data_IF_272525270139
#
_entry.id   IF_272525270139
#
_cell.length_a   1.000
_cell.length_b   1.000
_cell.length_c   1.000
_cell.angle_alpha   90.00
_cell.angle_beta   90.00
_cell.angle_gamma   90.00
#
_symmetry.space_group_name_H-M   'P 1'
#
loop_
_entity.id
_entity.type
_entity.pdbx_description
1 polymer ?
#
# COMPACT_ATOMS: atom_id res chain seq x y z
N UNK A 1 11.28 9.91 -10.49
CA UNK A 1 10.84 10.80 -9.24
C UNK A 1 12.16 11.51 -8.49
N UNK A 2 13.06 10.70 -8.16
CA UNK A 2 13.90 11.69 -7.48
C UNK A 2 14.77 12.67 -8.43
N UNK A 3 14.64 12.78 -9.57
CA UNK A 3 14.83 14.25 -10.75
C UNK A 3 13.92 14.50 -10.45
N UNK A 4 12.66 15.11 -10.51
CA UNK A 4 11.14 16.13 -10.72
C UNK A 4 10.78 16.73 -9.55
N UNK A 5 11.13 15.74 -7.99
CA UNK A 5 10.62 16.36 -7.02
C UNK A 5 11.21 17.25 -5.46
N UNK A 6 12.46 17.63 -6.01
CA UNK A 6 13.75 17.75 -5.35
C UNK A 6 14.02 16.83 -3.86
N UNK A 7 14.47 17.10 -2.71
CA UNK A 7 14.80 16.22 -2.03
C UNK A 7 13.66 15.03 -1.37
N UNK A 8 14.31 14.26 -1.29
CA UNK A 8 13.24 12.78 -0.82
C UNK A 8 14.40 12.44 -0.10
N UNK A 9 12.95 12.56 0.80
CA UNK A 9 13.13 11.42 2.27
C UNK A 9 12.59 9.96 2.06
N UNK A 10 13.51 8.69 2.36
CA UNK A 10 12.07 7.48 2.09
C UNK A 10 12.86 6.67 3.70
N UNK A 11 11.47 6.82 4.04
CA UNK A 11 11.19 5.79 4.97
C UNK A 11 10.75 4.38 4.89
N UNK A 12 11.59 2.97 5.22
CA UNK A 12 11.43 1.88 4.85
C UNK A 12 10.44 1.82 6.63
N UNK A 13 9.40 0.97 6.54
CA UNK A 13 8.64 0.63 7.51
C UNK A 13 8.14 -0.95 7.32
N UNK A 14 8.57 -1.13 8.80
CA UNK A 14 8.88 -2.99 8.87
C UNK A 14 7.84 -3.32 9.83
N UNK A 15 7.12 -3.97 9.96
CA UNK A 15 6.24 -4.90 11.04
C UNK A 15 6.97 -6.00 11.65
N UNK A 16 7.18 -5.83 12.93
CA UNK A 16 8.25 -7.00 14.16
C UNK A 16 7.45 -8.39 13.44
N UNK A 17 8.29 -9.25 13.51
CA UNK A 17 8.03 -11.08 12.98
C UNK A 17 6.98 -11.49 13.35
N UNK A 18 6.69 -12.37 13.52
CA UNK A 18 6.13 -13.62 13.78
C UNK A 18 5.87 -13.71 15.75
N UNK A 19 5.14 -13.44 16.47
CA UNK A 19 5.60 -13.33 17.98
C UNK A 19 4.24 -14.94 18.63
N UNK A 20 5.22 -14.87 20.13
CA UNK A 20 4.16 -15.85 20.50
C UNK A 20 2.67 -15.88 20.69
N UNK A 21 2.85 -14.16 20.77
CA UNK A 21 1.20 -14.02 21.01
C UNK A 21 0.36 -14.00 19.48
N UNK A 22 0.83 -13.76 19.00
CA UNK A 22 0.26 -13.55 17.14
C UNK A 22 0.21 -15.40 16.63
N UNK A 23 0.51 -16.33 17.52
CA UNK A 23 0.09 -17.54 16.91
C UNK A 23 -1.21 -18.03 17.39
N UNK A 24 -1.69 -17.29 18.88
CA UNK A 24 -2.38 -17.62 19.16
C UNK A 24 -3.62 -16.73 19.90
N UNK A 25 -3.22 -15.77 18.33
CA UNK A 25 -4.06 -14.17 18.59
C UNK A 25 -4.50 -13.89 20.18
N UNK A 26 -3.59 -13.60 20.58
CA UNK A 26 -3.42 -12.81 22.05
C UNK A 26 -2.83 -11.25 21.73
N UNK A 27 -4.05 -10.57 22.43
CA UNK A 27 -4.00 -9.05 22.52
C UNK A 27 -2.16 -8.49 22.98
N UNK A 28 -1.40 -7.83 22.59
CA UNK A 28 0.23 -7.65 22.88
C UNK A 28 -0.26 -6.26 23.41
N UNK A 29 -0.25 -5.01 22.75
CA UNK A 29 -0.45 -3.73 22.99
C UNK A 29 1.09 -3.33 23.74
N UNK A 30 0.98 -3.06 25.12
CA UNK A 30 2.24 -2.72 25.64
C UNK A 30 2.94 -3.98 26.22
N UNK A 31 1.99 -4.70 26.48
CA UNK A 31 2.77 -6.06 27.38
C UNK A 31 3.66 -6.49 26.33
N UNK A 32 5.12 -6.75 27.15
CA UNK A 32 6.43 -7.13 26.83
C UNK A 32 6.95 -8.38 26.82
N UNK A 33 6.42 -9.61 26.94
CA UNK A 33 6.18 -10.58 27.53
C UNK A 33 6.53 -11.65 26.22
N UNK A 34 5.96 -11.40 25.27
CA UNK A 34 5.97 -12.11 23.63
C UNK A 34 7.46 -12.00 23.32
N UNK A 35 7.71 -13.01 22.70
CA UNK A 35 9.07 -13.39 21.64
C UNK A 35 8.46 -13.70 20.41
N UNK A 36 9.83 -13.64 19.44
CA UNK A 36 9.59 -13.99 17.92
C UNK A 36 9.69 -15.46 18.35
N UNK A 37 8.62 -15.81 17.60
CA UNK A 37 8.92 -17.64 17.01
C UNK A 37 10.08 -17.71 16.15
N UNK A 38 10.74 -18.76 15.99
CA UNK A 38 11.43 -19.27 14.83
C UNK A 38 11.04 -19.06 13.43
N UNK A 39 9.71 -19.02 13.17
CA UNK A 39 8.98 -18.52 11.89
C UNK A 39 9.83 -17.27 11.87
N UNK A 40 9.65 -16.21 12.94
CA UNK A 40 9.15 -14.72 12.90
C UNK A 40 10.77 -14.34 12.91
N UNK A 41 11.65 -14.98 13.50
CA UNK A 41 13.54 -14.95 13.13
C UNK A 41 13.89 -15.01 12.08
N UNK A 42 13.25 -16.36 11.46
CA UNK A 42 13.27 -16.53 9.70
C UNK A 42 12.89 -15.66 8.63
N UNK A 43 11.70 -14.83 9.25
CA UNK A 43 11.24 -14.14 7.91
C UNK A 43 11.93 -12.65 8.53
N UNK A 44 12.09 -12.52 9.55
CA UNK A 44 13.41 -11.16 9.85
C UNK A 44 14.51 -10.71 9.29
N UNK A 45 15.12 -12.35 9.22
CA UNK A 45 16.56 -12.55 8.49
C UNK A 45 16.44 -12.29 6.84
N UNK A 46 14.98 -12.69 6.22
CA UNK A 46 15.00 -12.46 4.95
C UNK A 46 14.50 -11.15 4.88
N UNK A 47 13.52 -10.45 5.75
CA UNK A 47 13.76 -8.77 5.44
C UNK A 47 15.67 -8.21 5.63
N UNK A 48 16.34 -8.95 6.10
CA UNK A 48 17.51 -8.02 6.44
C UNK A 48 17.92 -8.57 5.06
N UNK A 49 18.08 -9.33 4.52
CA UNK A 49 18.68 -10.21 2.95
C UNK A 49 18.12 -8.77 2.16
N UNK A 50 16.67 -8.85 2.30
CA UNK A 50 16.22 -7.87 1.20
C UNK A 50 16.72 -6.90 1.46
N UNK A 51 16.62 -5.63 2.46
CA UNK A 51 17.32 -4.57 2.46
C UNK A 51 19.19 -4.32 2.21
N UNK A 52 19.85 -5.98 2.20
CA UNK A 52 20.65 -5.52 2.33
C UNK A 52 21.58 -4.62 1.58
N UNK A 53 21.28 -4.42 0.46
CA UNK A 53 21.71 -3.75 -0.38
C UNK A 53 21.44 -1.82 -0.06
N UNK A 54 20.75 -1.96 0.71
CA UNK A 54 20.02 -0.27 0.71
C UNK A 54 21.19 -0.01 1.94
N UNK A 55 21.80 1.39 1.70
CA UNK A 55 22.43 2.81 2.78
C UNK A 55 21.28 2.99 3.47
N UNK A 56 21.42 3.09 4.70
CA UNK A 56 20.67 3.58 5.81
C UNK A 56 21.64 5.01 6.41
N UNK A 57 20.71 6.09 6.78
CA UNK A 57 21.22 6.97 7.25
C UNK A 57 20.70 7.03 9.15
N UNK A 58 19.88 6.45 9.30
CA UNK A 58 19.58 5.98 10.56
C UNK A 58 18.37 4.65 10.89
N UNK A 59 18.37 3.98 11.55
CA UNK A 59 17.50 2.94 11.88
C UNK A 59 16.57 2.98 13.06
N UNK A 60 15.20 3.42 13.31
CA UNK A 60 14.86 3.26 14.60
C UNK A 60 13.98 2.10 15.03
N UNK A 61 13.91 1.48 16.18
CA UNK A 61 12.85 0.34 16.28
C UNK A 61 12.12 1.08 17.59
N UNK A 62 10.71 0.07 17.44
CA UNK A 62 10.01 0.14 18.67
C UNK A 62 10.87 -0.51 19.84
N UNK A 63 10.69 0.10 21.23
CA UNK A 63 11.39 -0.57 22.36
C UNK A 63 10.94 -1.84 23.11
N UNK A 64 9.86 -2.18 22.62
CA UNK A 64 9.52 -3.87 22.89
C UNK A 64 9.92 -4.30 22.12
N UNK A 65 10.20 -6.02 23.20
CA UNK A 65 10.83 -7.16 22.52
C UNK A 65 10.64 -7.74 21.00
N UNK A 66 9.67 -7.71 21.10
CA UNK A 66 9.18 -8.59 19.22
C UNK A 66 9.89 -7.77 18.26
N UNK A 67 9.78 -6.33 18.42
CA UNK A 67 9.98 -5.56 17.63
C UNK A 67 11.44 -5.09 17.62
N UNK A 68 12.31 -4.73 18.89
CA UNK A 68 13.49 -4.76 18.91
C UNK A 68 14.44 -5.71 18.54
N UNK A 69 14.06 -7.01 18.78
CA UNK A 69 14.64 -8.80 18.33
C UNK A 69 14.51 -8.40 16.81
N UNK A 70 13.24 -7.92 16.20
CA UNK A 70 13.53 -8.02 14.56
C UNK A 70 14.20 -7.06 14.24
N UNK A 71 14.34 -5.84 14.74
CA UNK A 71 15.16 -5.12 14.33
C UNK A 71 16.69 -5.33 14.64
N UNK A 72 16.90 -6.15 15.58
CA UNK A 72 18.26 -6.71 15.75
C UNK A 72 19.10 -7.70 14.71
N UNK A 73 17.84 -8.54 14.19
CA UNK A 73 18.12 -9.63 12.89
C UNK A 73 18.97 -8.63 12.16
N UNK A 74 17.81 -7.84 11.54
CA UNK A 74 17.83 -7.14 10.59
C UNK A 74 19.15 -6.22 10.32
N UNK A 75 19.37 -5.58 11.39
CA UNK A 75 20.52 -4.96 11.28
C UNK A 75 21.98 -6.13 11.18
N UNK A 76 22.13 -6.81 11.98
CA UNK A 76 23.02 -8.01 12.10
C UNK A 76 23.05 -8.78 10.24
N UNK A 77 22.01 -8.39 9.87
CA UNK A 77 22.01 -9.16 8.23
C UNK A 77 22.72 -7.92 7.36
N UNK A 78 22.22 -7.37 7.55
CA UNK A 78 22.61 -5.31 6.83
C UNK A 78 23.93 -5.45 7.08
N UNK A 79 24.72 -5.52 8.39
CA UNK A 79 25.96 -5.03 8.32
C UNK A 79 26.64 -6.37 7.97
N UNK A 80 26.10 -7.52 7.68
CA UNK A 80 27.25 -8.60 7.16
C UNK A 80 27.63 -8.05 6.05
N UNK A 81 27.09 -7.21 5.24
CA UNK A 81 27.05 -6.59 3.77
C UNK A 81 27.51 -5.24 3.56
N UNK A 82 27.26 -4.91 4.46
CA UNK A 82 27.25 -2.87 4.47
C UNK A 82 28.91 -2.62 5.70
N UNK A 83 29.68 -1.95 5.44
CA UNK A 83 30.51 -1.63 6.63
C UNK A 83 30.09 -0.75 7.65
N UNK A 84 29.15 0.59 7.00
CA UNK A 84 28.98 1.56 7.10
C UNK A 84 27.61 1.21 7.96
N UNK A 85 26.91 0.62 9.26
CA UNK A 85 25.68 0.55 9.06
C UNK A 85 25.38 1.91 10.12
N UNK A 86 24.35 2.41 10.69
CA UNK A 86 23.95 3.49 11.68
C UNK A 86 23.38 2.69 12.76
N UNK A 87 23.72 2.90 13.76
CA UNK A 87 23.55 2.29 15.14
C UNK A 87 21.69 1.95 15.66
N UNK A 88 21.52 1.36 15.76
CA UNK A 88 19.71 0.86 15.89
C UNK A 88 19.68 1.82 17.56
N UNK A 89 18.05 2.92 17.16
CA UNK A 89 18.08 3.48 18.14
C UNK A 89 16.52 3.56 18.34
N UNK A 90 16.06 2.80 19.48
CA UNK A 90 14.77 2.86 20.47
C UNK A 90 13.97 4.53 20.51
N UNK A 91 12.84 4.31 19.98
CA UNK A 91 12.21 5.52 19.70
C UNK A 91 10.54 5.28 20.21
N UNK A 92 10.15 5.87 21.61
CA UNK A 92 8.35 5.57 22.39
C UNK A 92 7.65 5.69 21.71
N UNK A 93 7.72 6.69 20.49
CA UNK A 93 6.54 6.94 19.61
C UNK A 93 6.27 5.64 18.58
N UNK A 94 6.99 5.35 18.47
CA UNK A 94 7.17 3.81 17.99
C UNK A 94 6.66 2.56 18.44
N UNK A 95 5.77 2.80 19.76
CA UNK A 95 5.46 1.34 20.47
C UNK A 95 3.89 1.50 19.80
N UNK A 96 3.09 -0.12 20.19
CA UNK A 96 2.20 -0.40 19.51
C UNK A 96 0.90 0.17 20.33
N UNK A 97 -0.27 -0.06 20.15
CA UNK A 97 -1.38 0.69 20.68
C UNK A 97 -1.09 0.20 21.85
N UNK A 98 -1.82 1.25 22.47
CA UNK A 98 -2.17 0.10 24.92
C UNK A 98 -3.32 0.36 24.51
N UNK A 99 -3.47 -0.78 24.69
CA UNK A 99 -5.15 -1.67 25.12
C UNK A 99 -5.11 -2.13 26.10
N UNK A 100 -5.58 -1.14 27.24
CA UNK A 100 -5.17 -2.06 28.82
C UNK A 100 -6.20 -2.53 29.53
N UNK A 101 -7.07 -2.97 28.85
CA UNK A 101 -8.56 -3.81 29.55
C UNK A 101 -8.33 -5.23 28.56
N UNK A 102 -7.81 -4.84 27.61
CA UNK A 102 -7.63 -6.26 26.69
C UNK A 102 -5.99 -6.92 26.47
N UNK A 103 -4.71 -6.05 27.09
CA UNK A 103 -3.76 -6.64 26.58
C UNK A 103 -3.78 -7.86 28.00
N UNK A 104 -3.07 -9.30 27.25
CA UNK A 104 -2.86 -10.79 27.52
C UNK A 104 -4.28 -11.50 27.18
N UNK A 105 -5.33 -10.98 27.11
CA UNK A 105 -6.31 -11.94 26.97
C UNK A 105 -6.49 -12.70 25.22
N UNK A 106 -6.91 -13.40 25.07
CA UNK A 106 -7.23 -13.82 23.74
C UNK A 106 -8.41 -12.95 22.53
N UNK A 107 -8.02 -13.40 21.69
CA UNK A 107 -9.17 -11.95 20.62
C UNK A 107 -10.42 -12.75 20.65
N UNK A 108 -10.70 -13.47 20.84
CA UNK A 108 -12.05 -14.69 21.48
C UNK A 108 -12.26 -14.17 22.54
N UNK A 109 -11.59 -14.26 23.97
CA UNK A 109 -11.89 -13.61 24.94
C UNK A 109 -12.69 -12.10 25.10
N UNK A 110 -12.04 -11.44 24.23
CA UNK A 110 -12.48 -10.15 24.31
C UNK A 110 -13.65 -9.51 23.64
N UNK A 111 -13.64 -10.44 22.35
CA UNK A 111 -15.22 -10.90 21.93
C UNK A 111 -16.85 -11.59 22.59
N UNK A 112 -16.13 -12.34 23.81
CA UNK A 112 -16.87 -13.04 24.53
C UNK A 112 -16.99 -11.79 25.58
N UNK A 113 -16.33 -11.19 26.30
CA UNK A 113 -16.00 -10.11 27.68
C UNK A 113 -16.55 -8.93 27.54
N UNK A 114 -16.54 -8.21 26.22
CA UNK A 114 -16.51 -6.74 25.71
C UNK A 114 -17.04 -6.70 24.03
N UNK A 115 -18.24 -7.50 23.85
CA UNK A 115 -18.83 -7.88 22.42
C UNK A 115 -19.16 -6.41 21.59
N UNK A 116 -19.95 -5.52 22.61
CA UNK A 116 -19.98 -4.02 22.28
C UNK A 116 -18.82 -3.14 21.62
N UNK A 117 -17.91 -3.21 22.68
CA UNK A 117 -16.56 -2.69 22.36
C UNK A 117 -15.74 -3.45 20.78
N UNK A 118 -15.53 -4.74 21.13
CA UNK A 118 -15.17 -5.76 19.96
C UNK A 118 -16.16 -5.11 18.67
N UNK A 119 -17.38 -5.17 18.64
CA UNK A 119 -18.01 -4.74 17.47
C UNK A 119 -17.24 -3.03 17.25
N UNK A 120 -17.33 -1.97 17.67
CA UNK A 120 -16.63 -1.09 17.59
C UNK A 120 -15.20 -0.68 17.13
N UNK A 121 -14.28 -1.43 17.60
CA UNK A 121 -13.26 -1.81 17.56
C UNK A 121 -12.99 -2.43 15.63
N UNK A 122 -14.03 -3.08 14.97
CA UNK A 122 -13.94 -3.48 13.95
C UNK A 122 -14.58 -2.78 12.91
N UNK A 123 -15.85 -2.07 13.39
CA UNK A 123 -16.20 -1.37 12.54
C UNK A 123 -16.10 0.07 12.72
N UNK A 124 -15.95 1.14 14.06
CA UNK A 124 -15.60 2.72 13.91
C UNK A 124 -14.80 2.19 15.03
N UNK A 125 -13.08 2.08 14.79
CA UNK A 125 -12.23 1.84 15.56
C UNK A 125 -11.45 3.32 16.40
N UNK A 126 -11.95 4.55 15.90
CA UNK A 126 -11.86 5.98 16.59
C UNK A 126 -12.81 6.33 17.31
N UNK A 127 -14.22 5.22 17.88
CA UNK A 127 -14.91 5.42 18.58
C UNK A 127 -14.76 4.52 19.82
N UNK A 128 -13.64 3.90 19.73
CA UNK A 128 -13.72 2.50 21.05
C UNK A 128 -12.95 3.33 22.24
N UNK A 129 -13.46 3.46 22.99
CA UNK A 129 -13.20 3.99 24.25
C UNK A 129 -13.10 3.06 25.64
N UNK A 130 -12.48 3.04 26.33
CA UNK A 130 -11.61 2.38 27.82
C UNK A 130 -12.12 3.28 28.67
N UNK A 131 -12.34 2.64 30.01
CA UNK A 131 -12.26 3.54 31.12
C UNK A 131 -11.07 3.12 31.91
N UNK A 132 -10.05 3.80 32.32
CA UNK A 132 -8.66 3.29 33.10
C UNK A 132 -8.96 4.06 34.37
N UNK A 133 -8.06 3.57 35.22
CA UNK A 133 -7.44 4.53 36.31
C UNK A 133 -6.49 5.53 36.00
N UNK A 134 -6.70 6.61 36.46
CA UNK A 134 -5.69 7.37 36.18
C UNK A 134 -5.71 7.87 37.91
N UNK A 135 -4.60 7.74 38.92
CA UNK A 135 -4.43 7.74 40.15
C UNK A 135 -5.77 7.29 40.80
N UNK A 136 -6.60 8.68 41.63
CA UNK A 136 -7.77 7.84 42.29
C UNK A 136 -8.94 8.60 41.42
N UNK A 137 -8.69 8.68 40.24
CA UNK A 137 -9.83 9.22 39.09
C UNK A 137 -9.80 8.04 37.84
N UNK A 138 -10.85 8.13 37.48
CA UNK A 138 -11.34 7.01 36.41
C UNK A 138 -11.41 8.04 34.88
N UNK A 139 -10.61 7.83 33.66
CA UNK A 139 -10.99 8.68 33.09
C UNK A 139 -11.43 8.14 31.55
N UNK A 140 -11.76 8.52 30.60
CA UNK A 140 -11.96 8.26 29.32
C UNK A 140 -10.80 7.97 28.13
N UNK A 141 -10.26 6.67 28.00
CA UNK A 141 -9.56 6.98 26.85
C UNK A 141 -9.68 6.28 25.59
N UNK A 142 -9.15 6.85 24.37
CA UNK A 142 -9.41 6.52 23.20
C UNK A 142 -8.21 6.05 22.58
N UNK A 143 -8.02 4.70 22.69
CA UNK A 143 -6.96 4.05 22.11
C UNK A 143 -6.11 4.65 20.70
N UNK A 144 -7.17 4.79 19.73
CA UNK A 144 -7.17 4.73 17.93
C UNK A 144 -6.61 6.38 18.27
N UNK A 145 -7.20 7.52 18.49
CA UNK A 145 -7.17 8.46 18.50
C UNK A 145 -5.35 8.95 19.51
N UNK A 146 -5.15 8.65 20.28
CA UNK A 146 -3.75 8.29 20.95
C UNK A 146 -2.59 8.01 20.02
N UNK A 147 -2.89 7.04 19.32
CA UNK A 147 -2.06 6.19 18.63
C UNK A 147 -1.62 7.09 17.63
N UNK A 148 -2.66 7.71 16.65
CA UNK A 148 -2.61 8.51 15.97
C UNK A 148 -2.25 9.91 16.12
N UNK A 149 -2.58 10.49 17.11
CA UNK A 149 -1.45 11.63 17.91
C UNK A 149 -0.01 11.02 18.02
N UNK A 150 0.24 10.10 18.43
CA UNK A 150 1.65 9.29 18.56
C UNK A 150 2.15 9.31 17.38
N UNK A 151 1.75 9.08 16.19
CA UNK A 151 1.89 8.80 14.60
C UNK A 151 2.95 9.92 14.49
N UNK A 152 1.54 11.12 14.30
CA UNK A 152 1.79 12.36 14.23
C UNK A 152 3.47 12.84 14.60
N UNK A 153 3.73 12.73 15.79
CA UNK A 153 4.13 13.41 16.82
C UNK A 153 5.72 12.48 15.93
N UNK A 154 5.77 11.53 15.99
CA UNK A 154 6.97 10.36 15.31
C UNK A 154 7.30 11.16 14.02
N UNK A 155 6.44 11.88 13.03
CA UNK A 155 6.63 12.60 11.67
C UNK A 155 7.38 13.55 12.12
N UNK A 156 6.16 14.49 13.08
CA UNK A 156 7.10 15.93 13.55
C UNK A 156 8.88 15.59 13.79
N UNK A 157 9.06 14.51 14.89
CA UNK A 157 10.27 14.37 15.35
C UNK A 157 11.11 14.43 14.28
N UNK A 158 10.94 12.92 13.42
CA UNK A 158 11.79 12.65 12.14
C UNK A 158 12.56 13.13 10.82
N UNK A 159 11.13 13.60 10.18
CA UNK A 159 11.10 14.49 9.38
C UNK A 159 12.13 15.50 8.94
N UNK A 160 11.87 16.40 10.18
CA UNK A 160 13.20 17.38 9.71
C UNK A 160 14.37 17.19 10.12
N UNK A 161 14.49 16.28 10.79
CA UNK A 161 16.55 15.08 11.37
C UNK A 161 16.72 14.68 9.58
N UNK A 162 16.35 14.23 8.90
CA UNK A 162 15.94 13.38 7.90
C UNK A 162 15.98 13.61 6.59
N UNK A 163 15.96 14.90 6.56
CA UNK A 163 15.77 15.31 4.61
C UNK A 163 17.14 14.81 3.87
N UNK A 164 17.00 14.30 2.56
CA UNK A 164 17.34 13.26 1.91
C UNK A 164 18.27 12.19 2.27
N UNK A 165 17.57 11.56 3.60
CA UNK A 165 17.88 10.61 3.88
C UNK A 165 17.06 9.00 3.59
N UNK A 166 17.80 8.02 3.72
CA UNK A 166 16.99 6.82 3.63
C UNK A 166 17.20 6.22 5.40
N UNK A 167 15.83 6.19 5.70
CA UNK A 167 15.59 5.36 7.51
C UNK A 167 14.77 3.94 7.05
N UNK A 168 15.17 3.24 8.26
CA UNK A 168 14.42 1.86 8.69
C UNK A 168 14.03 2.44 9.80
N UNK A 169 12.35 2.09 10.06
CA UNK A 169 11.84 2.02 11.20
C UNK A 169 11.08 -0.10 11.09
N UNK A 170 11.62 -0.32 12.42
CA UNK A 170 10.72 -1.49 12.66
C UNK A 170 9.45 -1.26 14.15
N UNK A 171 8.95 -1.66 13.96
CA UNK A 171 7.59 -1.67 14.75
C UNK A 171 6.34 -2.46 14.79
N UNK A 172 5.43 -2.01 14.64
CA UNK A 172 4.07 -3.12 14.93
C UNK A 172 2.94 -2.62 14.05
N UNK A 173 1.48 -3.27 14.41
CA UNK A 173 0.80 -3.57 12.97
C UNK A 173 -0.12 -2.25 13.14
N UNK A 174 -0.69 -1.85 14.75
CA UNK A 174 -1.48 -0.69 14.34
C UNK A 174 -0.74 0.99 14.08
N UNK A 175 0.49 0.68 15.01
CA UNK A 175 1.49 1.98 14.50
C UNK A 175 1.90 2.37 13.33
N UNK A 176 2.01 1.06 12.92
CA UNK A 176 2.58 1.19 11.45
C UNK A 176 1.14 1.98 9.96
N UNK A 177 0.04 1.08 10.84
CA UNK A 177 -1.57 1.53 9.79
C UNK A 177 -1.58 3.11 10.21
N UNK A 178 -1.03 3.76 11.32
CA UNK A 178 -1.69 4.82 11.75
C UNK A 178 -0.12 5.79 11.49
N UNK A 179 0.73 5.51 11.45
CA UNK A 179 1.69 6.04 10.56
C UNK A 179 1.85 6.52 8.77
N UNK A 180 1.12 5.38 8.52
CA UNK A 180 1.15 5.41 6.71
C UNK A 180 -0.48 6.37 6.90
N UNK A 181 -1.07 6.05 7.94
CA UNK A 181 -2.56 6.98 7.63
C UNK A 181 -2.44 8.26 7.73
N UNK A 182 -1.75 8.91 8.95
CA UNK A 182 -1.23 10.32 9.06
C UNK A 182 -0.42 10.99 8.30
N UNK A 183 0.67 9.98 7.15
CA UNK A 183 1.28 10.55 6.04
C UNK A 183 0.50 11.02 5.23
N UNK A 184 -0.59 10.48 4.70
CA UNK A 184 -1.17 10.44 3.72
C UNK A 184 -2.32 10.81 3.92
N UNK A 185 -2.85 11.64 4.99
CA UNK A 185 -4.15 12.28 6.23
C UNK A 185 -5.46 11.40 6.14
N UNK A 186 -4.90 10.31 6.32
CA UNK A 186 -6.21 9.55 6.68
C UNK A 186 -6.85 9.45 7.91
N UNK A 187 -8.29 9.65 7.69
CA UNK A 187 -8.97 9.84 9.08
C UNK A 187 -8.68 8.33 9.52
N UNK A 188 -8.68 7.88 11.40
CA UNK A 188 -8.26 7.37 12.16
C UNK A 188 -9.67 6.35 12.26
N UNK A 189 -10.73 6.52 11.45
CA UNK A 189 -11.90 5.31 11.19
C UNK A 189 -11.33 4.47 10.52
N UNK A 190 -10.14 4.59 9.46
CA UNK A 190 -9.98 4.06 8.36
C UNK A 190 -9.32 3.19 8.92
N UNK A 191 -8.22 2.70 9.66
CA UNK A 191 -7.45 1.87 10.38
C UNK A 191 -7.47 0.38 10.18
N UNK A 192 -8.90 -0.18 9.91
CA UNK A 192 -8.77 -1.43 10.19
C UNK A 192 -8.96 -1.79 7.91
N UNK A 193 -8.90 -0.38 7.32
CA UNK A 193 -9.19 -0.97 5.83
C UNK A 193 -7.43 -1.12 5.06
N UNK A 194 -6.72 -0.99 5.89
CA UNK A 194 -5.28 -1.37 5.58
C UNK A 194 -5.04 -2.57 6.34
N UNK A 195 -3.99 -3.35 5.40
CA UNK A 195 -3.42 -4.74 5.98
C UNK A 195 -2.06 -4.72 6.83
N UNK A 196 -1.40 -4.94 7.57
CA UNK A 196 0.24 -4.95 7.70
C UNK A 196 0.54 -6.74 8.08
N UNK A 197 1.25 -7.49 7.42
CA UNK A 197 1.46 -8.10 7.46
C UNK A 197 2.80 -8.77 8.55
N UNK A 198 3.34 -9.79 9.10
CA UNK A 198 4.29 -9.88 10.18
C UNK A 198 5.24 -9.94 8.98
N UNK A 199 6.51 -9.20 9.21
CA UNK A 199 7.75 -8.66 8.42
C UNK A 199 7.10 -7.97 7.08
N UNK A 200 6.41 -7.56 6.94
CA UNK A 200 6.12 -6.73 5.85
C UNK A 200 7.19 -5.44 5.89
N UNK A 201 7.24 -5.20 4.76
CA UNK A 201 7.86 -4.21 4.49
C UNK A 201 6.74 -2.81 3.57
N UNK A 202 7.16 -1.34 4.31
CA UNK A 202 6.34 -0.69 3.31
C UNK A 202 7.63 0.38 2.61
N UNK A 203 7.29 0.80 1.86
CA UNK A 203 8.09 2.44 1.08
C UNK A 203 7.55 3.66 1.28
N UNK A 204 7.54 4.46 1.95
CA UNK A 204 7.50 5.99 1.83
C UNK A 204 8.13 7.01 1.28
N UNK A 205 8.05 8.15 0.22
CA UNK A 205 8.66 8.51 -0.01
C UNK A 205 7.94 10.29 0.53
N UNK A 206 9.07 11.03 0.65
CA UNK A 206 8.21 12.14 1.15
C UNK A 206 9.34 13.93 0.46
N UNK A 207 8.55 14.61 -0.15
CA UNK A 207 9.19 15.43 -1.13
C UNK A 207 9.85 16.60 0.06
N UNK A 208 9.83 17.83 -0.45
CA UNK A 208 10.12 18.78 0.49
C UNK A 208 9.58 19.24 1.42
N UNK A 209 8.24 19.07 1.94
CA UNK A 209 7.62 19.42 2.76
C UNK A 209 6.31 18.19 2.93
N UNK A 210 6.11 18.15 4.11
CA UNK A 210 5.17 17.00 4.94
C UNK A 210 3.75 16.31 4.01
N UNK A 211 3.37 17.66 3.38
CA UNK A 211 2.21 17.02 2.21
C UNK A 211 2.89 15.95 1.23
N UNK A 212 3.93 16.20 0.42
CA UNK A 212 4.08 15.67 -1.03
C UNK A 212 4.66 14.77 -0.25
N UNK A 213 3.89 13.40 -0.35
CA UNK A 213 4.06 12.30 0.13
C UNK A 213 3.52 11.04 -0.80
N UNK A 214 4.22 10.51 -1.37
CA UNK A 214 3.81 9.28 -2.10
C UNK A 214 3.94 7.66 -1.26
N UNK A 215 3.51 6.99 -1.11
CA UNK A 215 3.46 5.35 -0.83
C UNK A 215 4.07 4.77 -2.28
N UNK A 216 5.10 4.78 -2.15
CA UNK A 216 6.33 3.51 -3.47
C UNK A 216 5.30 2.33 -3.21
N UNK A 217 5.61 1.55 -1.77
CA UNK A 217 4.68 0.57 -1.95
C UNK A 217 4.55 0.12 -0.73
N UNK A 218 3.26 -0.98 -0.33
CA UNK A 218 3.09 -1.21 0.80
C UNK A 218 2.35 -2.34 1.06
N UNK A 219 2.73 -2.91 2.25
CA UNK A 219 2.57 -4.26 3.00
C UNK A 219 3.76 -5.77 1.99
N UNK A 220 4.15 -5.26 1.27
CA UNK A 220 5.45 -6.22 0.77
C UNK A 220 5.64 -7.46 1.82
N UNK A 221 5.77 -8.69 0.92
CA UNK A 221 5.47 -10.03 1.26
C UNK A 221 6.17 -10.95 1.08
N UNK A 222 6.72 -10.63 -0.91
CA UNK A 222 7.50 -11.45 -1.73
C UNK A 222 8.84 -11.72 -1.14
N UNK A 223 9.32 -10.98 -0.40
CA UNK A 223 10.97 -11.42 0.43
C UNK A 223 10.91 -12.70 1.41
N UNK A 224 9.65 -12.63 1.79
CA UNK A 224 9.51 -14.08 2.49
C UNK A 224 9.27 -15.13 1.45
N UNK A 225 8.86 -15.74 0.53
CA UNK A 225 8.46 -16.25 -0.44
C UNK A 225 6.69 -16.08 -0.41
N UNK A 226 5.94 -15.02 0.10
CA UNK A 226 4.76 -15.28 0.50
C UNK A 226 4.35 -14.19 -0.60
N UNK A 227 3.79 -14.99 -2.31
CA UNK A 227 3.67 -13.62 -2.84
C UNK A 227 2.20 -13.02 -2.93
N UNK A 228 1.21 -13.47 -2.15
CA UNK A 228 0.26 -12.37 -1.88
C UNK A 228 0.01 -12.35 -0.26
N UNK A 229 -0.40 -11.87 0.45
CA UNK A 229 -0.61 -11.91 1.58
C UNK A 229 -1.62 -12.80 2.09
N UNK A 230 -1.79 -13.17 2.83
CA UNK A 230 -2.71 -13.98 3.22
C UNK A 230 -4.36 -13.59 3.45
N UNK A 231 -4.96 -13.87 3.40
CA UNK A 231 -6.49 -14.11 3.44
C UNK A 231 -7.14 -13.89 5.02
N UNK A 232 -7.60 -12.67 5.79
CA UNK A 232 -7.71 -12.52 6.74
C UNK A 232 -8.98 -14.25 7.29
N UNK A 233 -8.69 -14.41 8.42
CA UNK A 233 -9.66 -15.56 8.73
C UNK A 233 -11.18 -15.26 8.57
N UNK A 234 -12.12 -16.41 8.73
CA UNK A 234 -12.91 -16.09 7.84
C UNK A 234 -13.41 -15.39 6.47
N UNK A 235 -12.57 -15.09 5.99
CA UNK A 235 -12.85 -14.46 4.41
C UNK A 235 -14.42 -15.26 3.52
N UNK A 236 -14.83 -14.46 3.22
CA UNK A 236 -15.96 -15.47 2.52
C UNK A 236 -16.30 -14.60 1.14
N UNK A 237 -16.17 -13.22 0.65
CA UNK A 237 -16.24 -12.50 -0.26
C UNK A 237 -14.78 -12.74 -1.20
N UNK A 238 -14.80 -12.06 -2.14
CA UNK A 238 -13.46 -11.80 -3.50
C UNK A 238 -12.40 -11.31 -2.78
N UNK A 239 -11.14 -11.63 -3.84
CA UNK A 239 -9.89 -10.97 -4.10
C UNK A 239 -9.68 -10.38 -5.13
N UNK A 240 -10.13 -8.79 -5.28
CA UNK A 240 -9.05 -8.01 -6.31
C UNK A 240 -7.74 -8.21 -6.76
N UNK A 241 -7.36 -8.27 -7.99
CA UNK A 241 -5.95 -8.22 -8.48
C UNK A 241 -6.44 -7.48 -9.19
N UNK A 242 -5.45 -6.16 -8.82
CA UNK A 242 -5.61 -4.64 -9.61
C UNK A 242 -4.48 -4.35 -10.50
N UNK A 243 -4.14 -4.83 -11.64
CA UNK A 243 -2.79 -4.74 -12.21
C UNK A 243 -2.95 -3.42 -13.71
N UNK A 244 -1.36 -2.56 -12.85
CA UNK A 244 -1.49 -1.44 -14.58
C UNK A 244 -0.67 -2.91 -15.42
N UNK A 245 -1.24 -1.74 -16.57
CA UNK A 245 -0.13 -2.38 -18.15
C UNK A 245 0.95 -2.53 -17.97
N UNK A 246 1.94 -3.80 -18.62
CA UNK A 246 3.55 -3.19 -19.09
C UNK A 246 3.92 -1.79 -19.61
N UNK A 247 5.15 -1.66 -20.30
CA UNK A 247 5.48 -0.92 -20.32
C UNK A 247 5.21 -0.40 -21.76
N UNK A 248 5.29 1.10 -22.24
CA UNK A 248 5.01 1.37 -23.51
C UNK A 248 6.43 2.07 -23.99
N UNK A 249 6.77 2.48 -25.20
CA UNK A 249 7.79 3.54 -25.75
C UNK A 249 7.67 4.79 -25.25
N UNK A 250 6.13 5.05 -24.79
CA UNK A 250 5.95 6.77 -24.34
C UNK A 250 5.89 6.05 -22.86
N UNK A 251 5.99 5.10 -22.27
CA UNK A 251 6.20 5.68 -20.70
C UNK A 251 7.72 5.49 -20.95
N UNK A 252 8.78 5.00 -21.31
CA UNK A 252 9.99 5.01 -21.61
C UNK A 252 10.69 6.17 -21.94
N UNK A 253 9.74 7.12 -22.75
CA UNK A 253 9.93 8.74 -22.95
C UNK A 253 9.54 9.54 -22.29
N UNK A 254 8.57 9.03 -21.33
CA UNK A 254 8.09 10.05 -20.53
C UNK A 254 6.88 10.89 -20.77
N UNK A 255 6.44 10.24 -21.49
CA UNK A 255 5.26 11.25 -22.67
C UNK A 255 3.68 10.74 -22.16
N UNK A 256 2.81 11.70 -22.04
CA UNK A 256 1.36 11.25 -21.23
C UNK A 256 1.08 10.47 -22.45
N UNK A 257 0.09 9.96 -22.33
CA UNK A 257 -0.28 8.78 -23.49
C UNK A 257 -1.75 9.24 -23.93
N UNK A 258 -2.73 8.68 -22.57
CA UNK A 258 -4.31 8.99 -22.06
C UNK A 258 -4.82 8.02 -23.24
N UNK A 259 -5.63 8.48 -24.05
CA UNK A 259 -6.65 7.47 -24.67
C UNK A 259 -5.73 7.10 -26.38
N UNK A 260 -4.81 7.60 -26.51
CA UNK A 260 -4.10 7.38 -27.63
C UNK A 260 -3.81 5.60 -27.37
N UNK A 261 -3.72 4.92 -28.61
CA UNK A 261 -3.74 3.26 -28.02
C UNK A 261 -2.29 2.94 -28.95
N UNK A 262 -1.31 3.09 -27.98
CA UNK A 262 -0.31 2.19 -28.21
C UNK A 262 0.04 1.35 -27.12
N UNK A 263 0.97 -0.04 -28.22
CA UNK A 263 0.72 -1.22 -27.71
C UNK A 263 2.09 -1.70 -26.67
N UNK A 264 2.12 -2.31 -26.00
CA UNK A 264 3.52 -3.31 -25.17
C UNK A 264 4.87 -2.31 -26.17
N UNK A 265 5.42 -2.22 -25.48
CA UNK A 265 7.00 -2.57 -26.21
C UNK A 265 7.76 -3.71 -25.52
N UNK A 266 9.00 -4.12 -26.02
CA UNK A 266 9.41 -5.15 -25.62
C UNK A 266 9.90 -5.89 -24.20
N UNK A 267 10.11 -4.43 -23.33
CA UNK A 267 10.07 -4.75 -22.09
C UNK A 267 8.74 -5.18 -21.32
N UNK A 268 7.82 -3.91 -21.57
CA UNK A 268 6.43 -4.13 -21.40
C UNK A 268 5.88 -5.95 -21.60
N UNK A 269 6.22 -6.39 -22.85
CA UNK A 269 5.55 -7.73 -22.84
C UNK A 269 6.43 -8.57 -21.81
N UNK A 270 7.99 -8.44 -21.56
CA UNK A 270 8.85 -8.76 -20.23
C UNK A 270 7.73 -9.31 -19.34
N UNK A 271 7.41 -7.68 -19.08
CA UNK A 271 7.24 -7.42 -17.26
C UNK A 271 5.92 -7.88 -17.40
N UNK A 272 4.89 -8.08 -18.77
CA UNK A 272 3.54 -8.91 -18.37
C UNK A 272 3.52 -10.56 -18.46
N UNK A 273 5.06 -11.19 -18.86
CA UNK A 273 5.00 -12.45 -18.56
C UNK A 273 5.52 -12.48 -17.08
N UNK A 274 6.60 -12.02 -16.40
CA UNK A 274 7.04 -12.25 -15.20
C UNK A 274 5.51 -11.86 -14.46
N UNK A 275 4.57 -11.27 -14.86
CA UNK A 275 3.29 -10.82 -13.82
C UNK A 275 2.24 -12.39 -14.35
N UNK A 276 2.80 -13.03 -15.39
CA UNK A 276 2.02 -13.85 -15.56
C UNK A 276 2.82 -14.93 -14.74
N UNK A 277 3.67 -15.26 -15.01
CA UNK A 277 4.61 -16.16 -13.84
C UNK A 277 4.41 -15.72 -12.30
N UNK A 278 4.25 -15.12 -12.31
CA UNK A 278 3.74 -14.91 -10.91
C UNK A 278 2.56 -14.97 -10.14
N UNK A 279 1.57 -14.86 -11.20
CA UNK A 279 0.10 -15.36 -10.64
C UNK A 279 0.10 -16.60 -10.86
N UNK A 280 0.47 -17.73 -11.59
CA UNK A 280 0.74 -18.71 -12.43
C UNK A 280 -0.74 -19.87 -11.42
N UNK A 281 0.10 -19.57 -10.47
CA UNK A 281 -0.31 -20.50 -9.05
C UNK A 281 -1.85 -20.15 -9.05
N UNK A 282 -1.91 -18.52 -9.12
CA UNK A 282 -3.19 -18.07 -8.15
C UNK A 282 -4.82 -18.55 -8.98
N UNK A 283 -5.59 -19.03 -8.39
CA UNK A 283 -6.67 -19.43 -9.07
C UNK A 283 -7.92 -18.28 -9.39
N UNK A 284 -7.85 -17.73 -10.81
CA UNK A 284 -8.46 -16.52 -11.27
C UNK A 284 -9.86 -16.98 -11.59
N UNK A 285 -11.12 -16.41 -11.08
CA UNK A 285 -12.03 -16.57 -12.05
C UNK A 285 -12.50 -16.11 -12.86
N UNK A 286 -12.01 -14.85 -13.43
CA UNK A 286 -12.30 -13.88 -14.44
C UNK A 286 -11.88 -12.63 -14.39
N UNK A 287 -11.06 -12.35 -15.72
CA UNK A 287 -10.14 -11.02 -16.09
C UNK A 287 -11.23 -9.87 -16.59
N UNK A 288 -11.08 -8.57 -16.45
CA UNK A 288 -11.38 -7.55 -16.99
C UNK A 288 -10.14 -6.94 -17.22
N UNK A 289 -10.58 -6.08 -18.26
CA UNK A 289 -9.21 -5.12 -18.97
C UNK A 289 -9.89 -3.93 -19.64
N UNK A 290 -9.16 -2.95 -19.56
CA UNK A 290 -9.62 -2.13 -20.01
C UNK A 290 -8.85 -1.90 -21.98
N UNK A 291 -9.83 -1.62 -22.76
CA UNK A 291 -10.03 -1.99 -24.20
C UNK A 291 -9.00 -1.71 -24.92
N UNK A 292 -8.19 -0.53 -24.17
CA UNK A 292 -6.59 0.33 -24.68
C UNK A 292 -5.78 -0.95 -25.28
N UNK A 293 -5.27 -1.05 -25.86
CA UNK A 293 -4.24 -2.10 -26.31
C UNK A 293 -2.75 -2.41 -25.79
N UNK A 294 -2.23 -1.46 -24.88
CA UNK A 294 -1.18 -1.81 -23.47
C UNK A 294 -2.01 -2.97 -22.25
N UNK A 295 -3.10 -2.34 -22.19
CA UNK A 295 -4.07 -2.98 -21.13
C UNK A 295 -3.81 -4.49 -21.76
N UNK A 296 -5.05 -4.34 -22.58
CA UNK A 296 -5.50 -5.84 -23.57
C UNK A 296 -4.59 -6.45 -23.77
N UNK A 297 -3.45 -5.91 -24.26
CA UNK A 297 -2.23 -7.13 -24.30
C UNK A 297 -1.59 -7.61 -22.63
N UNK A 298 -1.42 -6.92 -22.09
CA UNK A 298 -0.94 -7.46 -20.65
C UNK A 298 -1.85 -8.07 -19.86
N UNK A 299 -3.30 -8.19 -20.37
CA UNK A 299 -4.13 -9.40 -19.60
C UNK A 299 -4.03 -10.40 -20.44
N UNK A 300 -4.06 -10.58 -21.99
CA UNK A 300 -3.86 -11.50 -22.85
C UNK A 300 -2.06 -12.44 -22.49
N UNK A 301 -1.37 -11.85 -22.11
CA UNK A 301 -0.21 -12.37 -21.86
C UNK A 301 -0.73 -13.11 -20.06
N UNK A 302 -1.34 -12.34 -19.24
CA UNK A 302 -1.37 -13.07 -18.23
C UNK A 302 -2.19 -14.26 -18.40
N UNK A 303 -3.49 -14.18 -18.61
CA UNK A 303 -4.17 -15.56 -19.30
C UNK A 303 -3.69 -16.44 -19.92
N UNK A 304 -1.81 -16.60 -20.94
CA UNK A 304 -1.63 -17.57 -21.05
C UNK A 304 -1.12 -18.78 -19.89
N UNK A 305 -1.31 -18.31 -19.10
CA UNK A 305 -1.24 -18.90 -17.87
C UNK A 305 -2.59 -19.55 -17.18
N UNK A 306 -3.45 -19.38 -17.56
CA UNK A 306 -5.18 -19.17 -16.94
C UNK A 306 -5.80 -19.65 -17.74
N UNK A 307 -5.70 -21.34 -18.08
CA UNK A 307 -6.85 -21.98 -18.79
C UNK A 307 -8.23 -22.15 -18.71
N UNK A 308 -9.30 -21.47 -20.01
CA UNK A 308 -10.42 -21.26 -19.60
C UNK A 308 -11.33 -20.15 -18.93
N UNK A 309 -10.22 -19.24 -18.41
CA UNK A 309 -10.35 -17.76 -17.66
C UNK A 309 -10.88 -16.75 -18.88
N UNK A 310 -11.95 -16.30 -19.03
CA UNK A 310 -12.68 -15.16 -20.22
C UNK A 310 -12.32 -13.71 -19.73
N UNK A 311 -11.54 -13.05 -20.91
CA UNK A 311 -11.12 -11.96 -20.94
C UNK A 311 -12.48 -11.39 -21.33
N UNK A 312 -12.89 -10.42 -20.54
CA UNK A 312 -14.14 -8.98 -21.00
C UNK A 312 -13.53 -7.55 -20.86
N UNK A 313 -13.59 -6.83 -21.80
CA UNK A 313 -12.85 -6.03 -22.03
C UNK A 313 -14.29 -4.67 -21.53
N UNK A 314 -13.62 -3.73 -20.82
CA UNK A 314 -14.54 -2.58 -20.46
C UNK A 314 -13.35 -1.05 -20.14
N UNK A 315 -14.62 -0.29 -21.51
CA UNK A 315 -13.87 1.59 -21.77
C UNK A 315 -13.90 2.28 -20.42
N UNK A 316 -14.52 1.86 -19.32
CA UNK A 316 -14.79 2.49 -17.89
C UNK A 316 -13.49 2.74 -17.72
N UNK A 317 -12.47 1.80 -17.85
CA UNK A 317 -11.26 1.14 -17.51
C UNK A 317 -9.98 2.54 -18.23
N UNK A 318 -10.63 2.34 -19.13
CA UNK A 318 -9.59 3.17 -20.46
C UNK A 318 -8.89 4.51 -19.23
N UNK A 319 -7.67 4.83 -19.75
CA UNK A 319 -6.96 5.99 -18.77
C UNK A 319 -7.68 7.26 -19.17
N UNK A 320 -7.56 8.43 -18.27
CA UNK A 320 -7.75 9.55 -18.67
C UNK A 320 -7.19 10.07 -20.01
N UNK A 321 -8.61 11.05 -20.56
CA UNK A 321 -8.19 11.47 -21.65
C UNK A 321 -7.36 12.75 -21.52
N UNK A 322 -6.09 12.83 -21.80
CA UNK A 322 -5.08 14.14 -21.46
C UNK A 322 -5.43 14.70 -22.47
N UNK A 323 -6.14 14.60 -23.84
CA UNK A 323 -6.05 15.76 -24.51
C UNK A 323 -4.84 16.20 -25.58
N UNK A 324 -5.24 17.59 -25.47
CA UNK A 324 -3.95 18.07 -25.97
C UNK A 324 -2.72 17.89 -25.70
N UNK A 325 -2.43 17.12 -24.19
CA UNK A 325 -1.27 16.61 -23.67
C UNK A 325 -0.65 16.00 -24.23
N UNK A 326 -1.96 14.60 -24.77
CA UNK A 326 -1.27 13.34 -25.67
C UNK A 326 -0.20 13.49 -26.66
N UNK A 327 0.97 12.94 -26.55
CA UNK A 327 2.48 12.41 -26.90
C UNK A 327 3.05 13.43 -26.74
N UNK A 328 2.86 14.38 -25.57
CA UNK A 328 3.90 15.29 -25.60
C UNK A 328 4.87 14.85 -23.85
N UNK A 329 5.98 15.45 -23.85
CA UNK A 329 6.83 15.21 -22.26
C UNK A 329 6.09 16.12 -21.88
N UNK A 330 6.49 16.53 -20.22
CA UNK A 330 6.45 17.40 -19.17
C UNK A 330 7.00 18.91 -19.82
N UNK A 331 8.31 18.63 -20.32
CA UNK A 331 8.86 19.97 -20.68
C UNK A 331 7.98 20.46 -22.22
N UNK A 332 7.34 19.74 -22.89
CA UNK A 332 6.80 20.66 -24.40
C UNK A 332 5.17 21.34 -23.95
N UNK A 333 4.70 19.98 -22.98
CA UNK A 333 3.64 20.58 -22.12
C UNK A 333 3.47 21.99 -21.61
N UNK A 334 5.02 22.35 -20.98
CA UNK A 334 5.07 23.37 -19.85
C UNK A 334 5.53 24.86 -20.69
N UNK A 335 5.82 24.64 -22.25
CA UNK A 335 6.04 25.07 -23.61
C UNK A 335 4.86 25.98 -24.05
N UNK A 336 4.04 24.95 -24.10
CA UNK A 336 2.81 25.31 -24.58
C UNK A 336 1.78 25.59 -23.54
N UNK A 337 1.75 25.05 -22.79
CA UNK A 337 0.51 25.43 -21.75
C UNK A 337 1.09 26.12 -20.00
N UNK A 338 2.15 26.74 -20.21
CA UNK A 338 2.78 27.31 -18.96
C UNK A 338 2.07 27.46 -17.29
N UNK A 339 2.60 26.23 -16.77
CA UNK A 339 1.94 26.69 -15.34
C UNK A 339 0.82 25.18 -14.72
N UNK A 340 0.07 24.62 -16.22
CA UNK A 340 -1.20 23.77 -16.14
C UNK A 340 -0.57 22.12 -15.07
N UNK A 341 0.81 21.99 -15.54
CA UNK A 341 1.43 20.78 -15.06
C UNK A 341 1.46 21.11 -13.39
N UNK A 342 1.81 21.87 -12.94
CA UNK A 342 1.68 22.53 -11.55
C UNK A 342 0.20 22.75 -11.11
N UNK A 343 -0.62 22.80 -11.70
CA UNK A 343 -2.32 23.13 -11.47
C UNK A 343 -2.85 21.56 -11.38
N UNK A 344 -2.46 20.99 -12.64
CA UNK A 344 -2.36 19.47 -12.60
C UNK A 344 -2.01 18.59 -11.18
N UNK A 345 -0.82 18.71 -10.67
CA UNK A 345 -0.45 17.91 -9.54
C UNK A 345 -0.84 18.80 -8.07
N UNK A 346 -1.02 19.98 -8.02
CA UNK A 346 -1.65 20.77 -6.66
C UNK A 346 -3.06 20.20 -6.36
N UNK A 347 -3.89 20.24 -7.17
CA UNK A 347 -5.37 20.48 -7.09
C UNK A 347 -6.14 19.65 -8.26
N UNK A 348 -5.73 17.95 -8.65
CA UNK A 348 -5.81 17.33 -9.66
C UNK A 348 -7.57 17.47 -9.73
N UNK A 349 -8.23 17.58 -8.52
CA UNK A 349 -9.79 17.42 -8.53
C UNK A 349 -10.43 18.87 -9.71
N UNK A 350 -9.69 19.69 -9.29
CA UNK A 350 -10.23 21.23 -9.93
C UNK A 350 -9.56 21.05 -11.15
N UNK A 351 -8.80 20.35 -11.96
CA UNK A 351 -8.13 20.18 -13.16
C UNK A 351 -9.02 20.18 -14.64
N UNK A 352 -9.27 20.81 -15.55
CA UNK A 352 -9.72 20.34 -16.96
C UNK A 352 -8.56 20.19 -17.53
N UNK A 353 -8.14 18.82 -18.22
CA UNK A 353 -7.54 18.91 -19.33
C UNK A 353 -7.69 19.45 -20.75
N UNK A 354 -6.93 20.08 -21.21
CA UNK A 354 -7.25 20.74 -22.56
C UNK A 354 -7.46 20.01 -23.59
N UNK A 355 -8.64 19.94 -24.43
CA UNK A 355 -9.38 18.60 -25.00
C UNK A 355 -9.51 17.56 -24.28
N UNK A 356 -9.68 16.99 -23.19
CA UNK A 356 -9.52 16.31 -22.32
C UNK A 356 -10.68 15.91 -20.98
N UNK A 357 -10.44 15.07 -20.63
CA UNK A 357 -11.53 14.50 -19.65
C UNK A 357 -10.99 15.40 -18.13
N UNK A 358 -12.05 15.96 -17.20
CA UNK A 358 -11.98 16.38 -16.13
C UNK A 358 -11.99 14.99 -14.87
N UNK A 359 -11.23 15.41 -13.78
CA UNK A 359 -11.57 14.39 -13.05
C UNK A 359 -12.54 13.72 -12.29
N UNK A 360 -13.70 14.42 -12.18
CA UNK A 360 -14.69 14.16 -11.95
C UNK A 360 -15.63 12.65 -13.21
N UNK A 361 -15.30 13.10 -14.65
CA UNK A 361 -15.65 12.61 -15.54
C UNK A 361 -15.06 10.94 -15.39
N UNK A 362 -13.53 10.82 -15.43
CA UNK A 362 -13.02 9.59 -15.39
C UNK A 362 -13.16 9.19 -13.62
N UNK A 363 -13.19 9.46 -12.75
CA UNK A 363 -13.29 8.97 -11.18
C UNK A 363 -15.38 8.34 -11.80
N UNK A 364 -16.19 9.16 -12.44
CA UNK A 364 -17.78 8.46 -12.23
C UNK A 364 -17.54 7.16 -12.66
N UNK A 365 -17.15 7.35 -14.49
CA UNK A 365 -17.18 6.17 -15.16
C UNK A 365 -15.60 4.81 -14.70
N UNK A 366 -15.47 5.29 -14.16
CA UNK A 366 -13.86 4.14 -13.74
C UNK A 366 -15.12 3.62 -12.08
N UNK A 367 -15.22 4.56 -11.38
CA UNK A 367 -16.47 3.73 -10.25
C UNK A 367 -17.26 3.25 -10.63
N UNK A 368 -18.36 3.54 -11.38
CA UNK A 368 -19.52 2.91 -11.93
C UNK A 368 -18.91 1.50 -12.05
N UNK A 369 -18.21 1.34 -13.45
CA UNK A 369 -17.76 0.17 -13.60
C UNK A 369 -17.19 -0.49 -13.07
N UNK A 370 -16.20 -0.31 -11.68
CA UNK A 370 -15.23 -1.20 -10.80
C UNK A 370 -17.21 -1.87 -9.77
N UNK A 371 -17.72 -0.86 -9.05
CA UNK A 371 -18.83 -1.23 -8.47
C UNK A 371 -19.57 -2.23 -9.21
N UNK A 372 -20.05 -2.15 -10.21
CA UNK A 372 -20.51 -2.96 -11.40
C UNK A 372 -20.17 -4.51 -11.00
N UNK A 373 -18.74 -4.52 -11.55
CA UNK A 373 -17.88 -5.66 -11.26
C UNK A 373 -18.23 -6.32 -10.13
N UNK A 374 -17.53 -6.06 -9.03
CA UNK A 374 -17.53 -6.05 -7.72
C UNK A 374 -18.79 -6.89 -7.25
N UNK A 375 -19.79 -6.29 -7.12
CA UNK A 375 -21.02 -6.74 -6.94
C UNK A 375 -21.33 -7.87 -8.13
N UNK A 376 -21.36 -8.10 -9.33
CA UNK A 376 -21.57 -8.78 -10.22
C UNK A 376 -20.56 -10.62 -9.49
N UNK A 377 -19.52 -10.35 -9.29
CA UNK A 377 -18.75 -11.02 -8.80
C UNK A 377 -18.76 -11.30 -7.33
N UNK A 378 -19.63 -10.77 -6.68
CA UNK A 378 -19.78 -11.19 -5.18
C UNK A 378 -21.15 -11.67 -5.44
N UNK A 379 -22.20 -11.48 -6.34
CA UNK A 379 -23.42 -12.39 -6.73
C UNK A 379 -23.01 -13.70 -7.11
N UNK A 380 -22.11 -13.74 -7.78
CA UNK A 380 -21.47 -14.88 -8.79
C UNK A 380 -21.07 -15.64 -7.71
N UNK A 381 -20.48 -15.42 -6.35
CA UNK A 381 -19.44 -16.06 -5.82
C UNK A 381 -18.39 -16.00 -6.38
N UNK A 382 -17.97 -15.40 -6.79
CA UNK A 382 -16.31 -15.67 -7.76
C UNK A 382 -15.77 -15.61 -6.19
N UNK A 383 -14.13 -16.28 -6.17
CA UNK A 383 -13.45 -16.12 -5.47
C UNK A 383 -12.34 -14.82 -6.01
N UNK A 384 -11.44 -14.72 -6.93
CA UNK A 384 -10.58 -13.83 -7.00
C UNK A 384 -10.95 -13.18 -8.51
N UNK A 385 -11.04 -12.02 -8.89
CA UNK A 385 -10.77 -11.61 -10.08
C UNK A 385 -9.66 -10.40 -9.85
N UNK A 386 -9.56 -10.45 -11.72
CA UNK A 386 -8.19 -9.45 -12.19
C UNK A 386 -8.92 -8.30 -12.71
N UNK A 387 -8.14 -7.04 -12.56
CA UNK A 387 -8.85 -6.36 -13.79
C UNK A 387 -7.09 -5.51 -14.17
N UNK A 388 -6.81 -5.16 -15.27
CA UNK A 388 -5.99 -5.01 -15.63
C UNK A 388 -6.48 -3.20 -16.36
N UNK A 389 -5.10 -2.36 -15.99
CA UNK A 389 -6.01 -1.09 -16.05
C UNK A 389 -4.71 0.00 -16.61
N UNK A 390 -4.57 1.05 -16.31
CA UNK A 390 -3.89 2.19 -16.20
C UNK A 390 -3.42 3.04 -14.51
N UNK A 391 -2.40 3.98 -15.03
CA UNK A 391 -1.74 4.49 -13.78
C UNK A 391 -3.12 5.09 -13.13
N UNK A 392 -3.76 6.83 -14.05
CA UNK A 392 -4.81 6.95 -13.10
C UNK A 392 -6.26 6.43 -13.17
N UNK A 393 -6.52 6.00 -13.44
CA UNK A 393 -7.66 4.55 -13.53
C UNK A 393 -7.01 3.93 -11.97
N UNK A 394 -5.82 3.57 -11.84
CA UNK A 394 -5.86 3.27 -10.53
C UNK A 394 -5.84 3.33 -9.44
N UNK A 395 -5.24 4.77 -9.38
CA UNK A 395 -5.22 5.70 -8.82
C UNK A 395 -6.55 5.93 -8.05
N UNK A 396 -7.29 6.36 -8.89
CA UNK A 396 -8.95 6.99 -8.44
C UNK A 396 -9.07 5.01 -7.46
N UNK A 397 -9.35 4.46 -8.69
CA UNK A 397 -9.87 3.40 -7.66
C UNK A 397 -9.22 2.94 -6.33
N UNK A 398 -8.08 3.48 -6.13
CA UNK A 398 -7.17 3.18 -4.64
C UNK A 398 -7.75 4.20 -3.66
N UNK A 399 -8.40 5.48 -4.45
CA UNK A 399 -8.77 6.21 -3.79
C UNK A 399 -10.27 5.79 -3.27
N UNK A 400 -10.94 5.49 -4.00
CA UNK A 400 -12.38 5.39 -4.22
C UNK A 400 -12.59 3.69 -2.83
N UNK A 401 -12.10 3.33 -3.02
CA UNK A 401 -11.43 1.45 -2.43
C UNK A 401 -11.52 2.33 -0.64
N UNK A 402 -10.45 3.18 -0.42
CA UNK A 402 -9.76 3.49 0.54
C UNK A 402 -10.57 4.41 1.72
N UNK A 403 -12.09 5.54 0.60
CA UNK A 403 -12.72 6.20 0.56
C UNK A 403 -12.39 7.81 1.04
N UNK A 404 -10.80 8.10 -0.12
CA UNK A 404 -10.28 9.15 0.22
C UNK A 404 -10.90 9.96 -1.09
N UNK A 405 -10.88 11.36 -1.03
CA UNK A 405 -10.95 12.27 -2.44
C UNK A 405 -9.97 12.38 -3.25
N UNK A 406 -10.06 12.70 -4.53
CA UNK A 406 -9.32 13.24 -5.23
C UNK A 406 -7.60 13.58 -4.38
N UNK A 407 -7.75 14.65 -3.70
CA UNK A 407 -6.66 15.09 -3.28
C UNK A 407 -5.70 13.95 -2.92
N UNK A 408 -5.61 13.01 -2.54
CA UNK A 408 -5.56 12.24 -2.42
C UNK A 408 -4.56 11.29 -4.02
N UNK A 409 -4.93 11.56 -4.92
CA UNK A 409 -4.73 10.81 -6.41
C UNK A 409 -3.18 10.67 -6.63
N UNK A 410 -2.38 11.39 -5.97
CA UNK A 410 -1.14 11.87 -6.22
C UNK A 410 0.27 10.41 -5.01
N UNK A 411 -1.06 10.34 -4.17
CA UNK A 411 -0.31 9.53 -2.82
C UNK A 411 0.13 8.02 -3.64
N UNK A 412 -0.29 7.47 -4.08
CA UNK A 412 -0.42 6.05 -4.49
C UNK A 412 0.79 5.90 -5.82
N UNK A 413 1.49 4.88 -6.00
CA UNK A 413 2.48 4.86 -6.87
C UNK A 413 1.86 4.01 -7.69
N UNK A 414 1.94 3.99 -9.32
CA UNK A 414 1.54 2.83 -9.87
C UNK A 414 2.73 2.72 -10.74
N UNK A 415 3.25 1.26 -10.93
CA UNK A 415 4.17 1.17 -12.12
C UNK A 415 3.98 0.27 -12.85
N UNK A 416 4.62 -0.04 -13.80
CA UNK A 416 3.72 -0.75 -14.88
C UNK A 416 4.46 -2.14 -14.52
N UNK A 417 3.55 -3.12 -15.30
CA UNK A 417 3.23 -4.20 -14.48
C UNK A 417 2.72 -4.31 -12.87
N UNK A 418 2.65 -3.29 -11.98
CA UNK A 418 2.73 -3.52 -10.00
C UNK A 418 1.25 -4.29 -10.41
N UNK A 419 1.20 -4.60 -8.73
CA UNK A 419 0.25 -5.32 -8.44
C UNK A 419 -0.51 -5.23 -7.19
N UNK A 420 -1.87 -4.51 -7.09
CA UNK A 420 -2.14 -4.26 -6.00
C UNK A 420 -3.50 -5.36 -5.85
N UNK A 421 -3.19 -5.62 -3.96
CA UNK A 421 -4.40 -6.74 -3.83
C UNK A 421 -5.67 -6.08 -2.72
N UNK A 422 -6.26 -6.44 -3.04
CA UNK A 422 -8.01 -5.90 -2.30
C UNK A 422 -8.55 -6.84 -1.86
N UNK A 423 -9.28 -7.02 -0.94
CA UNK A 423 -9.99 -8.15 -0.26
C UNK A 423 -11.38 -7.57 -0.26
N UNK A 424 -12.65 -8.28 -0.15
CA UNK A 424 -13.80 -7.90 0.54
C UNK A 424 -14.50 -9.16 1.44
N UNK A 425 -13.61 -9.04 2.37
CA UNK A 425 -13.52 -9.92 3.59
C UNK A 425 -15.44 -10.51 3.86
N UNK A 426 -16.37 -9.44 3.64
CA UNK A 426 -17.54 -10.17 4.49
C UNK A 426 -18.15 -9.64 3.39
N UNK A 427 -18.18 -9.56 1.66
CA UNK A 427 -18.39 -8.61 0.67
C UNK A 427 -19.07 -7.55 0.76
N UNK A 428 -20.16 -7.04 0.15
CA UNK A 428 -20.68 -5.65 0.37
C UNK A 428 -21.14 -4.94 1.72
N UNK A 429 -21.02 -6.29 2.59
CA UNK A 429 -21.72 -5.85 4.13
C UNK A 429 -20.46 -5.43 4.93
N UNK A 430 -19.13 -5.22 4.66
CA UNK A 430 -18.32 -4.00 5.20
C UNK A 430 -17.51 -3.35 3.94
N UNK A 431 -16.39 -2.55 4.57
CA UNK A 431 -15.67 -2.03 3.83
C UNK A 431 -14.21 -3.11 3.21
N UNK A 432 -14.19 -2.72 1.96
CA UNK A 432 -12.99 -3.29 1.29
C UNK A 432 -11.54 -3.39 2.20
N UNK A 433 -10.48 -4.13 2.33
CA UNK A 433 -8.79 -4.06 2.80
C UNK A 433 -8.22 -4.35 1.86
N UNK A 434 -7.56 -3.06 1.65
CA UNK A 434 -6.08 -3.21 0.92
C UNK A 434 -5.07 -4.07 1.59
N UNK A 435 -4.89 -5.03 0.75
CA UNK A 435 -3.65 -5.71 1.53
C UNK A 435 -2.36 -5.65 1.15
N UNK A 436 -2.33 -5.04 -0.50
CA UNK A 436 -0.96 -4.39 -0.23
C UNK A 436 -1.01 -3.62 -1.79
N UNK A 437 -0.52 -2.63 -2.21
CA UNK A 437 -0.23 -1.60 -2.96
C UNK A 437 1.33 -1.22 -3.75
N UNK A 438 1.11 -1.41 -5.25
CA UNK A 438 2.20 -1.81 -6.03
C UNK A 438 3.50 -1.97 -5.99
N UNK A 439 3.04 -3.66 -5.71
CA UNK A 439 4.48 -5.38 -6.04
C UNK A 439 4.90 -4.87 -7.26
N UNK A 440 6.07 -4.62 -7.01
CA UNK A 440 7.25 -4.58 -8.10
C UNK A 440 8.17 -5.55 -8.27
N UNK A 441 8.46 -6.21 -6.79
CA UNK A 441 9.71 -7.09 -6.47
C UNK A 441 9.43 -7.96 -7.40
N UNK A 442 9.26 -8.79 -7.99
CA UNK A 442 8.75 -9.67 -8.83
C UNK A 442 9.61 -9.51 -10.48
N UNK A 443 9.36 -8.71 -10.84
CA UNK A 443 9.94 -7.49 -11.85
C UNK A 443 11.62 -7.76 -12.13
N UNK A 444 11.95 -7.08 -10.31
CA UNK A 444 13.27 -6.67 -11.06
C UNK A 444 14.16 -7.39 -9.83
N UNK A 445 13.16 -8.06 -8.00
CA UNK A 445 13.78 -9.09 -7.42
C UNK A 445 14.33 -7.77 -6.08
N UNK A 446 14.07 -6.53 -6.18
CA UNK A 446 14.25 -5.44 -5.57
C UNK A 446 12.86 -5.07 -4.55
N UNK A 447 12.35 -4.73 -3.51
CA UNK A 447 12.12 -4.11 -2.58
C UNK A 447 11.70 -3.17 -2.98
N UNK A 448 12.31 -2.09 -3.77
CA UNK A 448 12.38 -1.03 -3.67
C UNK A 448 11.76 -0.81 -5.26
N UNK A 449 10.93 0.11 -5.78
CA UNK A 449 10.38 0.43 -6.98
C UNK A 449 11.63 0.80 -8.10
N UNK A 450 11.95 -0.03 -9.00
CA UNK A 450 12.98 0.18 -9.82
C UNK A 450 12.40 0.48 -11.49
N UNK A 451 11.07 0.21 -11.90
CA UNK A 451 10.64 0.36 -12.71
C UNK A 451 10.06 1.94 -13.34
N UNK A 452 10.75 2.05 -14.39
CA UNK A 452 10.07 3.49 -15.31
C UNK A 452 8.23 3.57 -14.89
N UNK A 453 8.20 4.60 -14.41
CA UNK A 453 6.59 5.12 -14.09
C UNK A 453 6.25 5.77 -15.33
N UNK A 454 6.95 6.36 -16.37
CA UNK A 454 6.28 7.12 -17.33
C UNK A 454 5.83 8.42 -16.61
N UNK A 455 5.22 9.14 -17.53
CA UNK A 455 3.70 10.37 -17.70
C UNK A 455 2.94 9.69 -17.18
N UNK A 456 2.00 10.00 -16.35
CA UNK A 456 0.41 9.56 -15.65
C UNK A 456 -0.49 11.11 -16.23
#
# INVERSE_FOLDING_TARGET
>A
LRERRGILTRVIIVRHGQSTYNTVRRIQGHLDESVLTEKGCSDALKVGKALSNISFDAIYCSPLKRAKQTAEIIHGEIKANLDNIPALQENLKIKEIHLPLWEGMLSTEVQEKFPEDHKVWKENPEKLRMLVQDGETTVEYFPILALYEQAKEFWQEILPKHQNQTILVVAHSCINRCLIQTAIKIEPGYMQRIQQSNCCINVLNFGDNLEDIQIESFNQTQHMGQKLPSLRPNHQGIRLLLVRHGETDWNQQSRYQGQVDISLNENGKLQSEKVAEFLKDISIDKVYSSSLLRAKETAEIILQQHQNVNLELNDGFKEIIHGAWEGKSETEIEQEFPGELQRWRETPEQFQMPAGENFQQVWQRTVEVYESIIKAALTEKLNTILIVAHGGTNQILLCHILGLSAEHFWNFRQSNCCLNVIDYPKGLDSFPVVQGINFTSYLTGSVLDETVTGAV
#
